data_IF_404215688773
#
_entry.id   IF_404215688773
#
_cell.length_a   1.000
_cell.length_b   1.000
_cell.length_c   1.000
_cell.angle_alpha   90.00
_cell.angle_beta   90.00
_cell.angle_gamma   90.00
#
_symmetry.space_group_name_H-M   'P 1'
#
loop_
_entity.id
_entity.type
_entity.pdbx_description
1 polymer ?
#
# COMPACT_ATOMS: atom_id res chain seq x y z
N UNK A 1 15.59 9.06 -7.91
CA UNK A 1 14.42 10.09 -8.50
C UNK A 1 13.84 10.97 -7.07
N UNK A 2 13.81 12.35 -7.24
CA UNK A 2 13.59 12.70 -6.23
C UNK A 2 12.26 12.96 -5.90
N UNK A 3 11.67 12.95 -4.62
CA UNK A 3 10.54 13.02 -4.03
C UNK A 3 9.26 13.80 -4.64
N UNK A 4 8.34 13.68 -5.19
CA UNK A 4 7.45 14.51 -5.77
C UNK A 4 7.18 15.61 -4.16
N UNK A 5 7.11 16.76 -4.73
CA UNK A 5 7.10 18.22 -3.87
C UNK A 5 5.58 17.57 -3.44
N UNK A 6 4.87 17.84 -2.43
CA UNK A 6 3.74 18.29 -1.85
C UNK A 6 3.35 19.82 -1.40
N UNK A 7 2.14 20.38 -1.46
CA UNK A 7 1.54 21.68 -1.33
C UNK A 7 1.45 21.38 0.51
N UNK A 8 2.14 22.09 1.15
CA UNK A 8 1.88 22.20 2.41
C UNK A 8 0.86 20.27 3.14
N UNK A 9 1.67 19.24 2.50
CA UNK A 9 1.18 17.99 2.95
C UNK A 9 -0.17 17.13 2.09
N UNK A 10 0.03 18.20 1.03
CA UNK A 10 -1.42 17.59 0.17
C UNK A 10 -1.05 17.83 -1.26
N UNK A 11 -1.60 16.88 -1.93
CA UNK A 11 -1.62 16.83 -3.86
C UNK A 11 -2.12 18.51 -4.06
N UNK A 12 -1.56 19.33 -4.61
CA UNK A 12 -1.13 19.89 -5.77
C UNK A 12 -2.79 19.46 -6.89
N UNK A 13 -3.13 20.69 -7.60
CA UNK A 13 -3.75 20.12 -8.86
C UNK A 13 -3.48 19.64 -9.89
N UNK A 14 -2.11 20.06 -10.38
CA UNK A 14 -0.90 19.15 -10.83
C UNK A 14 -0.35 17.92 -11.19
N UNK A 15 -0.61 17.29 -9.39
CA UNK A 15 -0.02 15.98 -8.68
C UNK A 15 -1.39 15.42 -9.16
N UNK A 16 -2.85 15.81 -8.98
CA UNK A 16 -3.79 15.22 -9.39
C UNK A 16 -4.09 14.95 -10.72
N UNK A 17 -4.08 15.85 -11.24
CA UNK A 17 -4.59 15.18 -12.46
C UNK A 17 -3.62 14.75 -13.70
N UNK A 18 -2.18 14.35 -12.69
CA UNK A 18 -1.07 13.36 -12.82
C UNK A 18 -1.67 11.70 -12.44
N UNK A 19 -1.98 12.18 -11.16
CA UNK A 19 -2.56 10.87 -10.85
C UNK A 19 -3.56 10.28 -12.04
N UNK A 20 -4.88 10.98 -12.48
CA UNK A 20 -5.91 10.61 -12.94
C UNK A 20 -5.20 10.61 -14.58
N UNK A 21 -4.25 11.05 -14.89
CA UNK A 21 -3.50 10.36 -16.37
C UNK A 21 -3.10 9.63 -16.35
N UNK A 22 -1.63 9.10 -14.86
CA UNK A 22 -1.08 7.95 -14.98
C UNK A 22 -1.63 6.67 -14.59
N UNK A 23 -2.56 6.94 -13.59
CA UNK A 23 -3.11 5.71 -12.91
C UNK A 23 -2.04 5.32 -11.26
N UNK A 24 -1.28 6.18 -10.73
CA UNK A 24 0.34 6.49 -10.11
C UNK A 24 0.56 7.65 -9.74
N UNK A 25 0.82 7.53 -8.64
CA UNK A 25 1.98 9.04 -7.99
C UNK A 25 2.91 8.11 -7.31
N UNK A 26 4.45 8.83 -7.70
CA UNK A 26 5.50 8.31 -7.12
C UNK A 26 7.09 8.60 -7.28
N UNK A 27 8.24 9.01 -6.58
CA UNK A 27 7.66 8.48 -5.04
C UNK A 27 6.87 9.75 -4.10
N UNK A 28 6.22 9.62 -3.02
CA UNK A 28 5.94 10.17 -2.02
C UNK A 28 6.24 10.69 -0.54
N UNK A 29 7.68 11.36 -0.33
CA UNK A 29 7.67 11.20 1.16
C UNK A 29 6.53 11.72 2.59
N UNK A 30 6.19 10.54 2.96
CA UNK A 30 5.32 10.77 4.27
C UNK A 30 6.09 10.38 5.18
N UNK A 31 7.40 9.76 5.35
CA UNK A 31 8.07 8.97 6.57
C UNK A 31 9.87 9.70 6.07
N UNK A 32 10.71 9.63 6.88
CA UNK A 32 11.72 9.18 6.55
C UNK A 32 12.20 7.91 6.39
N UNK A 33 13.29 7.99 6.21
CA UNK A 33 14.10 6.18 6.11
C UNK A 33 13.91 5.89 7.38
N UNK A 34 14.51 6.83 8.66
CA UNK A 34 14.69 6.15 10.38
C UNK A 34 13.49 5.68 10.60
N UNK A 35 12.47 6.43 10.56
CA UNK A 35 11.07 6.51 10.66
C UNK A 35 10.61 5.38 10.59
N UNK A 36 10.80 4.54 9.05
CA UNK A 36 10.51 3.86 8.56
C UNK A 36 10.93 2.40 9.09
N UNK A 37 12.38 2.69 9.24
CA UNK A 37 12.99 1.97 9.99
C UNK A 37 12.62 1.00 11.39
N UNK A 38 12.27 2.12 12.07
CA UNK A 38 12.08 2.08 13.25
C UNK A 38 10.31 1.51 13.10
N UNK A 39 9.72 1.76 12.38
CA UNK A 39 8.34 0.78 12.18
C UNK A 39 8.52 -0.51 11.87
N UNK A 40 9.17 -0.54 10.80
CA UNK A 40 9.35 -2.07 10.63
C UNK A 40 10.14 -2.93 11.53
N UNK A 41 10.90 -2.56 12.46
CA UNK A 41 11.98 -2.92 13.59
C UNK A 41 10.20 -3.12 14.47
N UNK A 42 9.80 -2.82 14.65
CA UNK A 42 8.65 -2.66 15.67
C UNK A 42 7.99 -4.14 15.21
N UNK A 43 7.26 -3.86 13.42
CA UNK A 43 6.58 -4.59 13.38
C UNK A 43 6.96 -6.36 13.34
N UNK A 44 9.15 -6.55 12.84
CA UNK A 44 9.12 -7.49 13.24
C UNK A 44 9.33 -8.10 14.72
N UNK A 45 9.42 -7.01 15.52
CA UNK A 45 9.73 -7.79 16.75
C UNK A 45 8.07 -8.61 17.42
N UNK A 46 7.02 -7.68 17.01
CA UNK A 46 5.75 -8.18 17.25
C UNK A 46 5.27 -9.33 16.22
N UNK A 47 6.31 -9.33 14.88
CA UNK A 47 6.28 -11.03 14.19
C UNK A 47 6.86 -11.86 14.96
N UNK A 48 7.57 -11.70 15.64
CA UNK A 48 8.88 -12.69 16.37
C UNK A 48 8.10 -12.91 17.68
N UNK A 49 7.40 -12.51 18.53
CA UNK A 49 5.97 -12.48 19.19
C UNK A 49 5.54 -13.14 19.31
N UNK A 50 4.78 -13.19 18.08
CA UNK A 50 3.19 -13.88 17.72
C UNK A 50 3.64 -14.70 17.14
N UNK A 51 4.56 -15.19 16.31
CA UNK A 51 5.23 -16.60 15.67
C UNK A 51 4.99 -17.56 17.32
N UNK A 52 5.13 -17.12 18.32
CA UNK A 52 5.72 -17.88 19.45
C UNK A 52 3.92 -18.17 20.22
N UNK A 53 3.48 -17.07 20.09
CA UNK A 53 1.65 -17.29 20.54
C UNK A 53 1.32 -18.34 19.66
N UNK A 54 0.52 -19.18 20.72
CA UNK A 54 -0.46 -20.06 20.67
C UNK A 54 -1.89 -19.35 19.34
N UNK A 55 -1.71 -18.99 18.31
CA UNK A 55 -2.80 -18.53 17.46
C UNK A 55 -3.73 -19.35 17.12
N UNK A 56 -5.39 -19.04 17.24
CA UNK A 56 -6.41 -19.88 16.13
C UNK A 56 -5.96 -19.88 14.93
N UNK A 57 -5.51 -19.08 14.09
CA UNK A 57 -4.73 -19.20 12.77
C UNK A 57 -3.67 -18.72 12.48
N UNK A 58 -2.98 -19.47 11.62
CA UNK A 58 -1.69 -18.66 10.68
C UNK A 58 -1.42 -17.30 11.16
N UNK A 59 -0.58 -17.09 11.87
CA UNK A 59 0.14 -15.43 11.71
C UNK A 59 -0.44 -14.42 10.39
N UNK A 60 -0.17 -14.89 9.04
CA UNK A 60 -0.42 -14.88 7.60
C UNK A 60 -1.82 -14.37 7.85
N UNK A 61 -2.33 -15.19 8.50
CA UNK A 61 -3.75 -14.71 8.43
C UNK A 61 -4.42 -13.45 8.95
N UNK A 62 -3.66 -13.11 10.24
CA UNK A 62 -4.18 -11.58 10.67
C UNK A 62 -3.15 -10.39 9.80
N UNK A 63 -2.13 -10.61 8.87
CA UNK A 63 -1.18 -9.74 8.30
C UNK A 63 -1.64 -9.23 7.36
N UNK A 64 -2.52 -10.36 6.45
CA UNK A 64 -2.76 -9.74 4.79
C UNK A 64 -4.14 -9.89 4.82
N UNK A 65 -5.34 -9.82 5.74
CA UNK A 65 -6.34 -8.95 5.75
C UNK A 65 -6.64 -8.46 6.76
N UNK A 66 -7.24 -7.22 6.48
CA UNK A 66 -7.55 -6.48 7.73
C UNK A 66 -6.49 -6.42 9.07
N UNK A 67 -5.72 -6.10 8.69
CA UNK A 67 -4.65 -6.25 9.85
C UNK A 67 -4.83 -4.92 10.58
N UNK A 68 -5.38 -3.77 10.45
CA UNK A 68 -5.78 -2.76 10.97
C UNK A 68 -6.99 -3.51 12.24
N UNK A 69 -7.65 -4.00 12.12
CA UNK A 69 -8.59 -4.75 12.89
C UNK A 69 -8.30 -5.00 14.01
N UNK A 70 -6.70 -5.93 13.76
CA UNK A 70 -6.29 -6.88 15.43
C UNK A 70 -4.85 -6.26 15.50
N UNK A 71 -4.05 -5.40 14.63
CA UNK A 71 -2.61 -5.01 14.70
C UNK A 71 -2.86 -3.33 14.95
N UNK A 72 -2.59 -2.76 16.12
CA UNK A 72 -2.45 -1.46 16.06
C UNK A 72 -1.46 -0.48 15.44
N UNK A 73 -0.67 -1.50 14.84
CA UNK A 73 0.84 -1.34 13.91
C UNK A 73 -0.09 -0.11 12.81
N UNK A 74 -0.74 -1.18 12.40
CA UNK A 74 -1.46 -1.46 11.22
C UNK A 74 -2.62 -0.15 10.84
N UNK A 75 -3.39 0.04 11.95
CA UNK A 75 -4.25 0.95 12.35
C UNK A 75 -3.73 2.39 12.14
N UNK A 76 -2.27 2.45 12.69
CA UNK A 76 -1.85 3.76 12.91
C UNK A 76 -0.63 4.23 11.63
N UNK A 77 -0.95 3.09 10.82
CA UNK A 77 0.29 3.55 9.70
C UNK A 77 -1.80 3.83 8.46
N UNK A 78 -2.69 3.05 8.29
CA UNK A 78 -3.68 3.32 7.19
C UNK A 78 -4.23 4.37 7.96
N UNK A 79 -4.43 5.07 9.23
CA UNK A 79 -4.85 6.23 9.55
C UNK A 79 -3.84 7.63 10.06
N UNK A 80 -2.32 7.31 9.45
CA UNK A 80 -1.48 8.23 9.38
C UNK A 80 -2.04 9.70 8.73
N UNK A 81 -2.11 10.76 9.19
CA UNK A 81 -2.35 11.99 8.45
C UNK A 81 -1.90 12.23 7.08
N UNK A 82 -0.11 11.87 7.05
CA UNK A 82 0.61 12.15 5.65
C UNK A 82 -0.14 11.64 4.81
N UNK A 83 -0.69 10.18 4.84
CA UNK A 83 -1.13 9.36 4.00
C UNK A 83 -2.41 9.86 3.43
N UNK A 84 -3.40 10.45 4.67
CA UNK A 84 -4.44 10.67 4.29
C UNK A 84 -4.42 11.89 3.69
N UNK A 85 -3.93 12.45 4.12
CA UNK A 85 -3.87 14.14 2.91
C UNK A 85 -3.92 13.89 1.68
N UNK A 86 -2.80 12.53 1.89
CA UNK A 86 -2.44 12.81 -0.20
C UNK A 86 -3.48 11.79 -0.62
N UNK A 87 -4.34 11.09 -0.06
CA UNK A 87 -5.31 10.05 -0.09
C UNK A 87 -6.30 10.90 -0.57
N UNK A 88 -6.67 12.24 0.42
CA UNK A 88 -7.88 13.21 0.08
C UNK A 88 -7.81 13.77 -1.39
N UNK A 89 -6.47 14.52 -1.61
CA UNK A 89 -6.03 14.80 -2.76
C UNK A 89 -7.01 13.98 -3.91
N UNK A 90 -6.87 12.85 -3.80
CA UNK A 90 -7.57 11.43 -4.88
C UNK A 90 -8.81 11.40 -4.84
N UNK A 91 -9.04 10.98 -3.57
CA UNK A 91 -10.50 10.55 -4.31
C UNK A 91 -11.62 11.77 -3.16
N UNK A 92 -11.33 12.63 -2.29
CA UNK A 92 -11.98 13.63 -1.43
C UNK A 92 -11.99 13.98 -0.42
N UNK A 93 -12.62 13.97 0.98
CA UNK A 93 -12.23 14.50 2.34
C UNK A 93 -12.96 13.00 3.08
N UNK A 94 -14.21 12.54 2.26
CA UNK A 94 -14.77 11.37 2.49
C UNK A 94 -14.37 10.33 2.86
N UNK A 95 -13.45 9.50 3.54
CA UNK A 95 -12.20 8.72 3.27
C UNK A 95 -13.02 7.22 4.64
N UNK A 96 -12.97 6.32 4.07
CA UNK A 96 -12.88 4.87 4.61
C UNK A 96 -11.75 4.04 4.40
N UNK A 97 -10.74 3.30 5.47
CA UNK A 97 -9.92 2.63 5.20
C UNK A 97 -10.92 1.08 5.26
N UNK A 98 -10.50 0.79 4.14
CA UNK A 98 -11.03 -0.89 3.83
C UNK A 98 -10.56 -1.49 4.04
N UNK A 99 -9.21 -1.67 3.67
CA UNK A 99 -8.26 -2.60 4.12
C UNK A 99 -6.84 -2.23 5.06
N UNK A 100 -6.34 -2.99 5.33
CA UNK A 100 -4.53 -3.02 5.54
C UNK A 100 -4.23 -4.31 5.76
N UNK A 101 -3.07 -4.06 4.90
CA UNK A 101 -2.12 -5.67 4.77
C UNK A 101 -0.79 -5.41 4.98
N UNK A 102 0.13 -6.08 5.55
CA UNK A 102 1.81 -6.47 4.99
C UNK A 102 2.01 -6.96 4.22
N UNK A 103 2.79 -6.16 3.03
CA UNK A 103 3.20 -7.18 2.01
C UNK A 103 4.76 -6.83 1.96
N UNK A 104 5.00 -8.57 2.51
CA UNK A 104 6.54 -8.91 2.67
C UNK A 104 7.22 -9.81 1.74
N UNK A 105 7.85 -9.40 1.29
CA UNK A 105 9.05 -10.11 0.29
C UNK A 105 9.86 -11.08 1.02
N UNK A 106 10.39 -12.09 1.57
CA UNK A 106 11.37 -12.56 2.25
C UNK A 106 12.60 -12.84 1.10
N UNK A 107 13.96 -12.19 1.90
CA UNK A 107 14.95 -12.61 0.74
C UNK A 107 15.09 -14.16 0.01
N UNK A 108 15.51 -13.65 -1.37
CA UNK A 108 15.44 -15.26 -1.99
C UNK A 108 14.16 -16.02 -2.54
N UNK A 109 13.03 -15.41 -1.75
CA UNK A 109 11.51 -16.05 -2.41
C UNK A 109 11.09 -15.92 -3.76
N UNK A 110 11.07 -17.31 -3.95
CA UNK A 110 10.41 -17.56 -5.58
C UNK A 110 9.11 -16.84 -6.14
N UNK A 111 8.49 -16.60 -4.94
CA UNK A 111 7.39 -16.13 -5.30
C UNK A 111 7.22 -14.39 -5.85
N UNK A 112 6.52 -14.27 -6.75
CA UNK A 112 6.12 -12.80 -7.38
C UNK A 112 4.32 -13.09 -7.67
N UNK A 113 4.26 -11.41 -7.48
CA UNK A 113 2.96 -11.09 -7.89
C UNK A 113 3.11 -10.82 -9.31
N UNK A 114 2.47 -11.42 -10.68
CA UNK A 114 2.58 -11.18 -11.60
C UNK A 114 1.04 -9.47 -11.63
N UNK A 115 1.34 -8.96 -13.51
CA UNK A 115 0.64 -7.98 -13.45
C UNK A 115 -1.00 -8.64 -13.25
N UNK A 116 -1.69 -7.34 -12.10
CA UNK A 116 -3.06 -7.85 -12.06
C UNK A 116 -3.52 -6.21 -11.83
N UNK A 117 -5.17 -6.13 -12.00
CA UNK A 117 -5.64 -5.14 -11.45
C UNK A 117 -6.66 -5.60 -9.81
N UNK A 118 -6.41 -4.60 -8.93
CA UNK A 118 -6.48 -4.90 -7.49
C UNK A 118 -8.11 -5.49 -7.32
N UNK A 119 -8.95 -4.34 -8.19
CA UNK A 119 -10.40 -4.75 -8.37
C UNK A 119 -11.03 -5.74 -8.72
N UNK A 120 -9.98 -6.80 -9.46
CA UNK A 120 -10.24 -8.00 -9.97
C UNK A 120 -10.63 -9.01 -8.88
N UNK A 121 -10.15 -8.77 -7.31
CA UNK A 121 -10.09 -9.19 -5.97
C UNK A 121 -11.22 -9.15 -4.96
N UNK A 122 -11.45 -7.90 -4.97
CA UNK A 122 -12.59 -7.61 -4.34
C UNK A 122 -14.09 -7.33 -4.66
N UNK A 123 -14.33 -7.55 -5.49
CA UNK A 123 -15.61 -7.89 -6.01
C UNK A 123 -16.33 -6.69 -5.57
N UNK A 124 -16.19 -5.51 -5.96
CA UNK A 124 -16.84 -4.03 -5.86
C UNK A 124 -17.24 -3.41 -6.98
N UNK A 125 -16.80 -4.56 -8.49
CA UNK A 125 -17.14 -4.18 -9.90
C UNK A 125 -15.87 -2.91 -9.85
N UNK A 126 -16.53 -2.08 -11.32
CA UNK A 126 -15.27 -1.21 -12.02
C UNK A 126 -15.81 0.30 -10.97
N UNK A 127 -14.82 0.83 -10.43
CA UNK A 127 -14.82 1.54 -9.44
C UNK A 127 -13.62 3.05 -9.61
N UNK A 128 -13.93 4.07 -9.35
CA UNK A 128 -12.70 5.05 -9.29
C UNK A 128 -12.84 5.48 -8.11
N UNK A 129 -13.69 5.00 -6.58
CA UNK A 129 -13.62 5.12 -5.56
C UNK A 129 -13.04 4.55 -4.96
N UNK A 130 -11.95 4.75 -5.18
CA UNK A 130 -10.58 3.42 -3.80
C UNK A 130 -9.42 3.57 -4.89
N UNK A 131 -8.72 3.61 -3.49
CA UNK A 131 -6.89 3.93 -3.92
C UNK A 131 -6.16 3.01 -3.09
N UNK A 132 -5.52 2.41 -3.52
CA UNK A 132 -3.87 2.06 -2.77
C UNK A 132 -3.33 2.56 -2.03
N UNK A 133 -2.85 3.02 -1.31
CA UNK A 133 -1.44 4.21 -0.53
C UNK A 133 -0.27 2.61 0.16
N UNK A 134 0.27 2.76 -0.90
CA UNK A 134 2.03 1.57 -0.63
C UNK A 134 3.07 2.08 -0.06
N UNK A 135 3.16 1.62 1.88
CA UNK A 135 4.15 2.38 2.10
C UNK A 135 4.93 1.69 2.53
N UNK A 136 6.20 2.12 1.91
CA UNK A 136 7.99 1.67 1.72
C UNK A 136 8.33 1.24 3.54
N UNK A 137 8.24 0.55 4.10
CA UNK A 137 8.83 0.13 5.64
C UNK A 137 10.12 -0.14 5.00
N UNK A 138 10.99 -0.64 3.96
CA UNK A 138 11.97 -0.72 3.77
C UNK A 138 12.57 -0.31 2.00
N UNK A 139 13.73 -0.46 1.93
CA UNK A 139 14.22 0.25 0.29
C UNK A 139 13.39 -1.13 -0.68
N UNK A 140 12.47 -0.24 -1.50
CA UNK A 140 11.80 -0.85 -2.14
C UNK A 140 12.65 -1.22 -3.74
N UNK A 141 13.28 -1.67 -4.16
CA UNK A 141 14.06 -1.86 -5.34
C UNK A 141 13.77 -2.63 -6.36
N UNK A 142 14.53 -2.81 -7.13
CA UNK A 142 14.19 -3.93 -8.31
C UNK A 142 14.62 -5.22 -7.91
N UNK A 143 16.18 -4.99 -7.08
CA UNK A 143 16.69 -6.28 -6.23
C UNK A 143 15.64 -7.19 -5.53
N UNK A 144 14.81 -6.28 -4.74
CA UNK A 144 14.06 -6.38 -3.55
C UNK A 144 12.47 -6.63 -3.73
N UNK A 145 12.44 -6.08 -4.87
CA UNK A 145 10.84 -6.84 -5.69
C UNK A 145 10.10 -5.64 -5.58
N UNK A 146 10.38 -4.21 -5.70
CA UNK A 146 9.55 -3.26 -5.99
C UNK A 146 8.38 -3.37 -6.99
N UNK A 147 7.15 -2.14 -6.78
CA UNK A 147 6.19 -2.52 -7.64
C UNK A 147 6.70 -2.13 -8.93
N UNK A 148 5.74 -2.53 -9.94
CA UNK A 148 5.71 -2.25 -11.74
C UNK A 148 4.50 -1.79 -12.03
N UNK A 149 4.39 -0.67 -12.69
CA UNK A 149 3.03 0.11 -13.03
C UNK A 149 2.50 0.62 -14.51
N UNK A 150 1.89 -0.33 -15.09
CA UNK A 150 1.64 0.56 -16.39
C UNK A 150 0.70 1.06 -16.56
N UNK A 151 1.47 2.29 -16.65
CA UNK A 151 1.04 3.98 -16.96
C UNK A 151 -0.33 3.86 -17.93
N UNK A 152 -1.70 4.91 -17.19
CA UNK A 152 -2.88 4.63 -17.60
C UNK A 152 -3.59 3.59 -17.74
N UNK A 153 -3.07 2.19 -17.21
CA UNK A 153 -4.08 1.14 -17.55
C UNK A 153 -5.40 1.40 -16.71
N UNK A 154 -5.19 2.12 -15.69
CA UNK A 154 -6.25 1.81 -14.80
C UNK A 154 -7.70 2.58 -15.92
N UNK A 155 -7.51 2.92 -16.93
CA UNK A 155 -8.62 3.87 -17.79
C UNK A 155 -9.00 2.95 -18.58
N UNK A 156 -8.48 1.21 -18.61
CA UNK A 156 -8.90 0.15 -19.48
C UNK A 156 -9.90 -0.38 -18.34
N UNK A 157 -11.40 -1.44 -18.88
CA UNK A 157 -12.11 -1.93 -18.25
C UNK A 157 -11.56 -3.10 -17.43
N UNK A 158 -11.84 -3.82 -16.90
CA UNK A 158 -11.64 -4.54 -15.79
C UNK A 158 -11.17 -6.24 -16.55
N UNK A 159 -9.53 -6.24 -16.71
CA UNK A 159 -9.27 -7.59 -17.93
C UNK A 159 -9.76 -8.86 -17.53
N UNK A 160 -10.29 -9.91 -18.28
CA UNK A 160 -9.87 -11.28 -17.92
C UNK A 160 -8.46 -11.33 -17.10
N UNK A 161 -8.64 -12.26 -15.97
CA UNK A 161 -7.62 -12.90 -15.07
C UNK A 161 -7.40 -14.01 -14.77
N UNK A 162 -5.99 -14.19 -15.19
CA UNK A 162 -5.73 -15.63 -14.34
C UNK A 162 -4.15 -15.88 -13.91
N UNK A 163 -4.63 -15.61 -12.71
CA UNK A 163 -3.32 -16.06 -11.38
C UNK A 163 -2.28 -16.67 -12.28
N UNK A 164 -1.28 -16.83 -12.09
CA UNK A 164 -0.02 -16.69 -12.64
C UNK A 164 0.92 -17.83 -11.45
#
# INVERSE_FOLDING_TARGET
MNALALAAGQLDTGLQDRYWQDGFLHPITVMDAAEAAAIRSEFETLEAEWRAADLPLPLNSYLRVNAHCVLPLAARLALDPRVLDVVEGVLGPDLMVWSAEFFIKEPRTKHVVGMHQDLTYWGMGETSDQVTAWIALSPATCASGCMDFVRGSHKNPILPHVDT
#
